data_IF_251787540693
#
_entry.id   IF_251787540693
#
_cell.length_a   1.000
_cell.length_b   1.000
_cell.length_c   1.000
_cell.angle_alpha   90.00
_cell.angle_beta   90.00
_cell.angle_gamma   90.00
#
_symmetry.space_group_name_H-M   'P 1'
#
loop_
_entity.id
_entity.type
_entity.pdbx_description
1 polymer ?
#
# COMPACT_ATOMS: atom_id res chain seq x y z
N UNK A 1 33.02 0.90 -3.40
CA UNK A 1 32.98 0.47 -2.24
C UNK A 1 31.61 1.16 -1.35
N UNK A 2 31.13 1.20 -1.45
CA UNK A 2 30.09 1.40 -0.19
C UNK A 2 28.89 0.58 -0.40
N UNK A 3 28.51 0.02 0.81
CA UNK A 3 27.24 -1.33 1.03
C UNK A 3 25.81 -0.65 0.59
N UNK A 4 25.34 -1.44 0.06
CA UNK A 4 23.70 -0.39 -0.35
C UNK A 4 22.56 -1.41 -0.01
N UNK A 5 22.86 -2.77 0.32
CA UNK A 5 22.13 -4.18 0.56
C UNK A 5 22.92 -5.11 1.90
N UNK A 6 22.60 -5.64 2.85
CA UNK A 6 23.34 -6.80 3.66
C UNK A 6 21.80 -7.45 4.34
N UNK A 7 22.11 -8.58 4.96
CA UNK A 7 21.04 -9.42 5.19
C UNK A 7 21.68 -11.00 4.97
N UNK A 8 20.12 -11.82 5.26
CA UNK A 8 20.32 -13.12 5.02
C UNK A 8 19.75 -13.89 3.81
N UNK A 9 19.85 -15.03 3.23
CA UNK A 9 19.20 -15.47 2.69
C UNK A 9 18.07 -16.66 2.86
N UNK A 10 17.76 -16.60 4.15
CA UNK A 10 17.00 -17.21 4.73
C UNK A 10 16.02 -15.94 5.51
N UNK A 11 15.84 -14.83 5.14
CA UNK A 11 14.66 -13.85 5.30
C UNK A 11 14.79 -13.16 4.39
N UNK A 12 15.57 -12.56 3.24
CA UNK A 12 15.37 -12.04 2.31
C UNK A 12 14.54 -12.49 0.83
N UNK A 13 15.31 -13.70 1.00
CA UNK A 13 14.35 -14.43 -0.20
C UNK A 13 13.71 -15.62 0.47
N UNK A 14 12.39 -15.97 -0.63
CA UNK A 14 11.62 -17.18 -0.66
C UNK A 14 12.68 -18.66 -0.83
N UNK A 15 13.44 -19.08 -0.78
CA UNK A 15 14.15 -19.99 -0.80
C UNK A 15 13.80 -21.62 0.11
N UNK A 16 13.39 -21.39 1.45
CA UNK A 16 12.85 -22.45 2.13
C UNK A 16 11.39 -22.18 2.55
N UNK A 17 10.62 -22.91 2.82
CA UNK A 17 8.84 -23.10 3.43
C UNK A 17 9.30 -21.93 4.64
N UNK A 18 8.39 -21.46 4.44
CA UNK A 18 7.48 -20.80 5.95
C UNK A 18 8.22 -21.68 7.28
N UNK A 19 9.30 -20.87 8.36
CA UNK A 19 9.34 -21.82 9.47
C UNK A 19 8.28 -21.99 10.68
N UNK A 20 7.51 -21.08 10.73
CA UNK A 20 6.18 -21.23 11.19
C UNK A 20 4.81 -21.25 10.25
N UNK A 21 3.52 -22.22 10.00
CA UNK A 21 2.56 -21.95 9.83
C UNK A 21 1.68 -21.70 10.44
N UNK A 22 -0.04 -21.35 9.93
CA UNK A 22 -0.80 -21.16 10.69
C UNK A 22 -1.52 -22.81 10.79
N UNK A 23 -1.78 -23.24 12.23
CA UNK A 23 -2.44 -24.49 12.48
C UNK A 23 -3.65 -24.77 11.55
N UNK A 24 -3.41 -25.84 10.41
CA UNK A 24 -4.88 -26.50 9.72
C UNK A 24 -6.07 -26.93 10.11
N UNK A 25 -5.66 -27.40 11.26
CA UNK A 25 -6.20 -28.02 12.43
C UNK A 25 -7.39 -27.48 13.60
N UNK A 26 -6.57 -26.21 13.53
CA UNK A 26 -7.21 -25.34 14.71
C UNK A 26 -8.30 -24.66 13.92
N UNK A 27 -9.26 -24.91 15.11
CA UNK A 27 -10.56 -24.13 14.86
C UNK A 27 -10.56 -22.92 16.13
N UNK A 28 -11.51 -22.11 15.92
CA UNK A 28 -12.50 -20.87 17.02
C UNK A 28 -12.60 -21.43 17.99
N UNK A 29 -12.53 -21.89 18.97
CA UNK A 29 -13.12 -22.60 20.26
C UNK A 29 -14.96 -21.88 20.31
N UNK A 30 -15.73 -22.60 20.80
CA UNK A 30 -17.17 -22.16 20.76
C UNK A 30 -17.21 -20.81 22.07
N UNK A 31 -16.53 -21.18 22.87
CA UNK A 31 -17.00 -20.27 23.96
C UNK A 31 -15.69 -18.86 23.64
N UNK A 32 -14.87 -18.56 22.58
CA UNK A 32 -14.45 -17.38 22.08
C UNK A 32 -15.48 -16.36 21.51
N UNK A 33 -15.80 -15.03 21.94
CA UNK A 33 -16.24 -14.34 21.55
C UNK A 33 -15.83 -13.42 20.83
N UNK A 34 -15.68 -13.25 19.36
CA UNK A 34 -14.87 -12.27 18.72
C UNK A 34 -15.75 -10.79 17.96
N UNK A 35 -16.84 -10.92 19.09
CA UNK A 35 -18.09 -9.49 18.73
C UNK A 35 -17.11 -8.38 20.16
N UNK A 36 -16.81 -7.32 19.15
CA UNK A 36 -16.09 -6.22 20.22
C UNK A 36 -17.55 -5.56 20.71
N UNK A 37 -18.53 -5.71 20.62
CA UNK A 37 -19.85 -5.02 20.71
C UNK A 37 -21.20 -6.20 20.65
N UNK A 38 -22.23 -6.18 21.91
CA UNK A 38 -23.32 -6.67 21.73
C UNK A 38 -24.24 -6.01 21.81
N UNK A 39 -25.57 -5.88 21.85
CA UNK A 39 -26.84 -5.28 22.21
C UNK A 39 -26.95 -5.26 24.08
N UNK A 40 -26.92 -4.14 24.58
CA UNK A 40 -27.29 -3.67 25.41
C UNK A 40 -28.02 -4.62 26.07
N UNK A 41 -28.01 -5.60 27.07
CA UNK A 41 -29.12 -6.57 27.74
C UNK A 41 -30.08 -5.30 28.35
N UNK A 42 -29.56 -4.44 29.05
CA UNK A 42 -30.63 -3.47 29.87
C UNK A 42 -31.38 -2.10 29.09
N UNK A 43 -30.58 -1.92 27.79
CA UNK A 43 -31.39 -1.34 26.52
C UNK A 43 -32.72 -2.08 26.54
N UNK A 44 -34.13 -1.90 27.08
CA UNK A 44 -34.97 -2.88 26.16
C UNK A 44 -35.70 -1.62 25.63
N UNK A 45 -36.68 -2.23 24.67
CA UNK A 45 -37.79 -1.04 23.81
C UNK A 45 -38.64 -0.52 24.53
N UNK A 46 -38.55 0.51 24.52
CA UNK A 46 -39.93 1.44 25.30
C UNK A 46 -41.80 1.18 24.54
N UNK A 47 -42.16 1.28 25.83
CA UNK A 47 -43.77 0.64 25.50
C UNK A 47 -44.18 1.98 24.53
N UNK A 48 -45.04 1.41 23.47
CA UNK A 48 -45.73 2.36 22.69
C UNK A 48 -44.65 2.60 21.65
N UNK A 49 -43.77 1.71 21.10
CA UNK A 49 -42.55 2.62 20.13
C UNK A 49 -42.83 1.76 18.67
N UNK A 50 -43.52 0.70 19.09
CA UNK A 50 -43.87 0.00 17.99
C UNK A 50 -45.17 0.12 17.16
N UNK A 51 -46.14 0.94 17.72
CA UNK A 51 -46.94 1.40 17.97
C UNK A 51 -47.18 2.76 17.36
N UNK A 52 -46.25 3.33 16.89
CA UNK A 52 -46.08 4.80 16.29
C UNK A 52 -46.09 4.39 14.72
N UNK A 53 -47.58 5.03 13.96
CA UNK A 53 -47.53 4.28 12.79
C UNK A 53 -46.33 5.13 11.75
N UNK A 54 -45.90 4.96 10.93
CA UNK A 54 -44.89 5.44 10.21
C UNK A 54 -45.70 6.23 9.27
N UNK A 55 -46.57 6.76 8.91
CA UNK A 55 -47.52 7.76 8.19
C UNK A 55 -48.43 8.20 9.15
N UNK A 56 -48.76 8.98 9.15
CA UNK A 56 -50.14 10.21 9.89
C UNK A 56 -50.56 11.03 8.98
N UNK A 57 -52.18 11.15 9.00
CA UNK A 57 -52.66 11.97 8.17
C UNK A 57 -52.26 13.64 8.60
N UNK A 58 -52.06 14.60 7.40
CA UNK A 58 -52.02 15.68 7.22
C UNK A 58 -52.97 16.46 8.64
N UNK A 59 -52.55 16.81 9.04
CA UNK A 59 -53.59 17.71 9.94
C UNK A 59 -53.72 19.23 9.62
N UNK A 60 -53.15 19.45 8.75
CA UNK A 60 -53.00 20.82 8.04
C UNK A 60 -53.62 21.36 7.00
N UNK A 61 -53.98 19.79 5.94
CA UNK A 61 -54.77 19.61 4.97
C UNK A 61 -56.46 19.77 4.78
N UNK A 62 -57.05 21.01 4.58
CA UNK A 62 -58.05 21.02 4.05
C UNK A 62 -58.44 20.18 3.00
N UNK A 63 -59.97 19.81 3.01
CA UNK A 63 -60.63 19.05 2.12
C UNK A 63 -61.09 20.60 1.14
N UNK A 64 -60.93 20.39 -0.08
CA UNK A 64 -60.74 20.95 -1.32
C UNK A 64 -62.58 21.35 -1.44
N UNK A 65 -62.51 23.41 -2.26
CA UNK A 65 -63.73 23.98 -2.24
C UNK A 65 -64.74 22.77 -2.80
N UNK A 66 -63.94 22.15 -4.18
CA UNK A 66 -64.42 21.65 -5.35
C UNK A 66 -64.76 20.69 -5.37
N UNK A 67 -64.99 19.94 -4.24
CA UNK A 67 -65.10 18.13 -3.74
C UNK A 67 -66.38 17.59 -3.26
N UNK A 68 -66.92 16.87 -4.05
CA UNK A 68 -68.41 16.09 -4.18
C UNK A 68 -68.05 15.01 -3.67
N UNK A 69 -68.80 14.73 -2.16
CA UNK A 69 -68.87 13.50 -1.21
C UNK A 69 -69.60 12.48 -2.35
N UNK A 70 -70.46 12.89 -3.23
CA UNK A 70 -71.28 11.98 -3.83
C UNK A 70 -71.20 11.44 -5.09
N UNK A 71 -69.58 12.10 -5.76
CA UNK A 71 -69.32 11.86 -6.93
C UNK A 71 -67.75 11.00 -6.53
N UNK A 72 -66.91 11.95 -6.16
CA UNK A 72 -65.64 11.40 -5.45
C UNK A 72 -65.24 10.51 -4.39
N UNK A 73 -66.58 10.61 -3.30
CA UNK A 73 -66.58 9.98 -2.38
C UNK A 73 -66.05 10.62 -1.16
N UNK A 74 -65.82 9.97 -0.01
CA UNK A 74 -65.35 10.65 1.31
C UNK A 74 -64.23 11.20 1.61
N UNK A 75 -63.72 12.44 1.89
CA UNK A 75 -62.91 13.09 1.50
C UNK A 75 -61.36 12.39 3.34
N UNK A 76 -60.68 11.99 2.47
CA UNK A 76 -59.63 12.15 3.45
C UNK A 76 -58.17 12.72 3.36
N UNK A 77 -57.97 12.47 4.69
CA UNK A 77 -56.37 13.73 4.44
C UNK A 77 -55.53 12.96 3.60
N UNK A 78 -54.59 13.54 3.12
CA UNK A 78 -53.41 12.87 2.37
C UNK A 78 -52.74 12.43 3.64
N UNK A 79 -51.31 11.25 3.84
CA UNK A 79 -50.78 10.35 4.61
C UNK A 79 -49.48 11.21 4.64
N UNK A 80 -48.77 11.93 5.60
CA UNK A 80 -47.18 12.84 5.26
C UNK A 80 -46.50 11.67 6.75
N UNK A 81 -45.19 11.49 6.29
CA UNK A 81 -44.17 10.92 7.19
C UNK A 81 -44.32 11.36 8.67
N UNK A 82 -44.60 10.54 9.60
CA UNK A 82 -44.57 10.24 11.05
C UNK A 82 -43.39 11.12 11.42
N UNK A 83 -43.21 12.17 12.10
CA UNK A 83 -42.05 13.15 12.84
C UNK A 83 -41.06 12.15 13.95
N UNK A 84 -42.47 11.63 14.86
CA UNK A 84 -42.07 10.90 16.06
C UNK A 84 -41.70 9.19 15.43
N UNK A 85 -41.66 8.76 14.26
CA UNK A 85 -42.06 7.74 13.62
C UNK A 85 -40.25 7.53 13.63
N UNK A 86 -39.46 6.94 14.75
CA UNK A 86 -38.09 6.65 14.65
C UNK A 86 -37.28 5.34 13.87
N UNK A 87 -38.00 4.65 13.03
CA UNK A 87 -38.08 3.76 12.34
C UNK A 87 -37.72 2.28 13.37
N UNK A 88 -37.29 1.09 12.57
CA UNK A 88 -37.68 0.19 13.40
C UNK A 88 -36.55 -0.11 14.88
N UNK A 89 -36.94 -0.31 15.74
CA UNK A 89 -36.02 0.44 17.32
C UNK A 89 -35.01 -0.92 17.01
N UNK A 90 -33.72 -0.27 17.70
CA UNK A 90 -32.33 -1.53 17.68
C UNK A 90 -31.91 -1.30 18.79
N UNK A 91 -31.38 -1.65 19.75
CA UNK A 91 -31.07 -1.75 21.33
C UNK A 91 -29.49 -1.08 20.94
N UNK A 92 -28.98 -0.40 21.65
CA UNK A 92 -27.88 0.23 21.56
C UNK A 92 -26.50 -1.03 21.52
N UNK A 93 -25.29 -0.45 21.35
CA UNK A 93 -24.49 -1.36 21.05
C UNK A 93 -23.44 -0.97 22.76
N UNK A 94 -23.09 -1.88 23.44
CA UNK A 94 -22.15 -1.60 24.75
C UNK A 94 -20.83 -2.31 24.56
N UNK A 95 -19.35 -2.08 24.79
CA UNK A 95 -18.12 -3.43 25.06
C UNK A 95 -18.72 -4.44 25.41
N UNK A 96 -18.10 -5.27 24.89
CA UNK A 96 -18.63 -6.94 24.72
C UNK A 96 -17.79 -7.29 26.60
N UNK A 97 -17.66 -7.23 27.49
CA UNK A 97 -17.15 -8.30 28.76
C UNK A 97 -16.55 -9.39 28.44
N UNK A 98 -17.27 -10.36 27.67
CA UNK A 98 -16.29 -11.68 26.95
C UNK A 98 -15.55 -11.50 25.37
N UNK A 99 -15.53 -10.41 25.03
CA UNK A 99 -14.29 -9.93 23.82
C UNK A 99 -13.01 -10.49 23.82
N UNK A 100 -12.77 -11.95 23.35
CA UNK A 100 -10.88 -11.96 23.66
C UNK A 100 -10.24 -11.83 22.25
N UNK A 101 -11.11 -10.74 21.25
CA UNK A 101 -9.90 -10.47 20.21
C UNK A 101 -10.60 -11.20 19.00
N UNK A 102 -10.45 -10.81 17.93
CA UNK A 102 -11.01 -11.55 16.86
C UNK A 102 -10.11 -12.86 16.85
N UNK A 103 -10.35 -13.92 16.72
CA UNK A 103 -9.98 -15.39 16.54
C UNK A 103 -8.41 -15.31 15.66
N UNK A 104 -7.47 -15.94 16.06
CA UNK A 104 -6.54 -16.26 14.42
C UNK A 104 -6.07 -17.62 15.33
N UNK A 105 -5.70 -18.60 14.28
CA UNK A 105 -5.32 -19.83 14.19
C UNK A 105 -3.71 -19.56 15.01
N UNK A 106 -3.62 -20.48 16.04
CA UNK A 106 -1.96 -21.09 15.96
C UNK A 106 -1.14 -20.92 15.36
N UNK A 107 0.30 -20.27 15.66
CA UNK A 107 1.04 -20.78 14.60
C UNK A 107 2.19 -21.67 14.91
N UNK A 108 1.86 -22.85 14.77
CA UNK A 108 2.75 -24.01 14.62
C UNK A 108 4.04 -23.74 13.79
N UNK A 109 5.07 -25.13 14.29
CA UNK A 109 6.11 -25.13 12.91
C UNK A 109 5.90 -26.16 12.22
N UNK A 110 6.46 -25.49 11.20
CA UNK A 110 5.95 -26.50 9.52
C UNK A 110 6.73 -27.35 9.60
N UNK A 111 5.65 -28.85 9.68
CA UNK A 111 6.40 -30.01 8.69
C UNK A 111 7.31 -30.11 7.82
N UNK A 112 7.38 -29.37 6.87
CA UNK A 112 7.70 -29.32 5.59
C UNK A 112 8.86 -28.14 5.85
N UNK A 113 9.47 -27.26 6.84
CA UNK A 113 10.69 -26.58 6.75
C UNK A 113 11.81 -27.61 7.22
N UNK A 114 12.16 -27.56 6.47
CA UNK A 114 13.72 -28.11 6.66
C UNK A 114 15.03 -27.29 6.63
N UNK A 115 15.71 -26.90 7.73
CA UNK A 115 16.91 -26.00 8.05
C UNK A 115 17.87 -26.64 6.79
N UNK A 116 18.77 -25.90 5.85
CA UNK A 116 19.48 -25.91 4.99
C UNK A 116 20.84 -24.87 5.21
N UNK A 117 22.13 -25.17 5.87
CA UNK A 117 22.98 -25.11 6.25
C UNK A 117 23.69 -24.13 4.96
N UNK A 118 23.55 -25.21 4.00
CA UNK A 118 24.21 -24.78 2.59
C UNK A 118 23.66 -24.61 1.71
N UNK A 119 22.51 -23.52 2.38
CA UNK A 119 21.34 -22.76 0.96
C UNK A 119 23.17 -22.07 -0.19
N UNK A 120 24.30 -21.44 0.47
CA UNK A 120 24.60 -20.52 -0.31
C UNK A 120 25.66 -21.25 -1.19
N UNK A 121 25.90 -22.52 -0.89
CA UNK A 121 27.00 -23.23 -1.53
C UNK A 121 26.66 -23.80 -2.58
N UNK A 122 27.38 -23.41 -3.87
CA UNK A 122 27.37 -23.73 -5.19
C UNK A 122 28.77 -24.74 -5.34
N UNK A 123 29.01 -25.86 -5.40
CA UNK A 123 30.46 -26.71 -5.37
C UNK A 123 31.15 -26.75 -6.68
N UNK A 124 30.64 -26.38 -7.81
CA UNK A 124 31.41 -25.94 -8.81
C UNK A 124 30.99 -24.93 -9.97
N UNK A 125 31.27 -23.67 -9.45
CA UNK A 125 31.17 -22.33 -10.26
C UNK A 125 32.68 -22.75 -11.17
N UNK A 126 32.39 -22.15 -12.66
CA UNK A 126 33.65 -22.52 -13.29
C UNK A 126 33.48 -21.65 -14.46
N UNK A 127 32.53 -20.35 -15.03
CA UNK A 127 32.08 -20.13 -15.67
C UNK A 127 31.78 -19.03 -15.73
N UNK A 128 32.31 -17.63 -16.16
CA UNK A 128 31.77 -16.21 -15.87
C UNK A 128 30.67 -15.84 -17.44
N UNK A 129 29.56 -16.24 -17.63
CA UNK A 129 28.60 -15.48 -18.23
C UNK A 129 27.73 -14.42 -18.80
N UNK A 130 27.70 -13.54 -19.36
CA UNK A 130 26.95 -12.24 -19.20
C UNK A 130 26.17 -12.48 -20.37
N UNK A 131 24.72 -12.56 -20.27
CA UNK A 131 23.85 -12.89 -20.96
C UNK A 131 22.65 -11.42 -20.93
N UNK A 132 22.27 -10.74 -21.44
CA UNK A 132 21.70 -9.62 -21.64
C UNK A 132 20.94 -9.14 -23.17
N UNK A 133 19.61 -8.39 -22.43
CA UNK A 133 18.64 -7.94 -24.08
C UNK A 133 19.09 -6.56 -23.50
N UNK A 134 19.68 -6.08 -24.47
CA UNK A 134 19.61 -4.42 -25.06
C UNK A 134 18.79 -4.05 -26.00
N UNK A 135 18.16 -3.10 -26.17
CA UNK A 135 17.94 -2.00 -27.22
C UNK A 135 18.53 -0.65 -27.95
N UNK A 136 19.17 -0.58 -26.94
CA UNK A 136 20.81 0.38 -27.18
C UNK A 136 21.38 0.31 -26.62
N UNK A 137 22.67 0.14 -27.99
CA UNK A 137 24.27 -0.35 -27.87
C UNK A 137 24.91 0.69 -26.69
N UNK A 138 25.97 0.35 -26.09
CA UNK A 138 26.74 1.49 -25.56
C UNK A 138 27.68 0.67 -24.26
N UNK A 139 26.72 -0.05 -23.25
CA UNK A 139 27.39 -0.95 -22.14
C UNK A 139 28.81 -1.07 -22.56
N UNK A 140 29.37 -0.80 -21.53
CA UNK A 140 30.95 -1.37 -21.42
C UNK A 140 31.08 -1.58 -20.13
N UNK A 141 31.60 -3.63 -20.08
CA UNK A 141 32.16 -4.18 -18.90
C UNK A 141 33.14 -4.52 -18.94
N UNK A 142 34.32 -4.27 -17.69
CA UNK A 142 35.62 -4.27 -17.23
C UNK A 142 35.59 -4.83 -15.85
N UNK A 143 36.92 -4.49 -15.95
CA UNK A 143 37.22 -5.54 -14.24
C UNK A 143 36.56 -6.49 -13.43
N UNK A 144 36.21 -7.35 -14.39
CA UNK A 144 35.23 -8.97 -13.39
C UNK A 144 35.96 -9.30 -13.00
N UNK A 145 35.97 -9.73 -11.48
CA UNK A 145 36.79 -10.73 -10.17
C UNK A 145 35.84 -11.44 -9.77
N UNK A 146 36.27 -12.58 -9.71
CA UNK A 146 35.66 -13.45 -8.75
C UNK A 146 36.10 -13.68 -7.44
N UNK A 147 36.29 -13.37 -6.46
CA UNK A 147 37.40 -13.66 -5.31
C UNK A 147 36.70 -14.26 -4.16
N UNK A 148 37.41 -15.27 -2.92
CA UNK A 148 36.94 -15.24 -1.37
C UNK A 148 36.86 -14.33 -0.71
N UNK A 149 37.85 -13.35 -1.52
CA UNK A 149 38.67 -12.50 -0.19
C UNK A 149 37.70 -11.16 -0.73
N UNK A 150 37.12 -10.78 0.89
CA UNK A 150 36.62 -9.22 0.57
C UNK A 150 37.36 -8.16 0.61
N UNK A 151 38.45 -8.35 1.44
CA UNK A 151 39.16 -6.73 1.57
C UNK A 151 40.30 -6.81 0.37
N UNK A 152 40.18 -7.90 -0.43
CA UNK A 152 41.14 -7.79 -1.63
C UNK A 152 40.44 -7.40 -3.06
N UNK A 153 39.06 -8.26 -3.18
CA UNK A 153 37.65 -6.93 -3.84
C UNK A 153 37.46 -5.92 -3.59
N UNK A 154 36.91 -5.50 -2.35
CA UNK A 154 37.62 -3.43 -2.15
C UNK A 154 38.82 -3.01 -2.55
N UNK A 155 39.62 -3.80 -2.00
CA UNK A 155 41.06 -3.34 -2.64
C UNK A 155 41.55 -2.83 -4.17
N UNK A 156 40.61 -3.97 -4.71
CA UNK A 156 40.78 -4.35 -6.32
C UNK A 156 40.21 -3.32 -6.90
N UNK A 157 38.99 -2.89 -6.34
CA UNK A 157 38.33 -1.96 -7.09
C UNK A 157 38.09 -0.16 -6.45
N UNK A 158 38.96 0.12 -5.46
CA UNK A 158 39.58 1.23 -5.36
C UNK A 158 41.01 1.48 -6.44
N UNK A 159 41.79 0.17 -6.37
CA UNK A 159 42.65 0.37 -7.49
C UNK A 159 42.50 0.39 -8.98
N UNK A 160 40.86 0.28 -9.01
CA UNK A 160 40.78 0.12 -10.75
C UNK A 160 39.46 0.99 -10.83
N UNK A 161 38.32 1.01 -10.47
CA UNK A 161 37.13 1.82 -11.10
C UNK A 161 37.21 2.88 -9.77
N UNK A 162 37.76 2.94 -8.62
CA UNK A 162 37.75 4.19 -7.77
C UNK A 162 38.94 5.14 -8.04
N UNK A 163 40.04 4.94 -9.16
CA UNK A 163 41.24 5.47 -9.74
C UNK A 163 40.49 6.49 -10.57
N UNK A 164 39.61 5.96 -11.38
CA UNK A 164 39.48 6.55 -12.81
C UNK A 164 37.65 7.14 -12.98
N UNK A 165 37.10 6.90 -11.79
CA UNK A 165 35.53 7.73 -11.58
C UNK A 165 35.30 8.69 -11.69
N UNK A 166 36.38 9.63 -11.60
CA UNK A 166 36.05 11.14 -10.63
C UNK A 166 36.67 11.85 -12.36
N UNK A 167 37.91 11.20 -13.21
CA UNK A 167 38.27 11.55 -14.10
C UNK A 167 37.22 11.34 -15.36
N UNK A 168 37.31 10.44 -15.58
CA UNK A 168 35.46 9.42 -16.40
C UNK A 168 34.16 10.57 -16.23
N UNK A 169 34.22 10.60 -14.90
CA UNK A 169 33.11 12.04 -14.64
C UNK A 169 33.19 13.17 -15.20
N UNK A 170 34.58 14.19 -15.16
CA UNK A 170 34.94 15.08 -15.41
C UNK A 170 34.88 15.00 -17.17
N UNK A 171 35.34 14.37 -17.75
CA UNK A 171 34.91 13.71 -18.81
C UNK A 171 34.33 14.08 -19.76
N UNK A 172 33.62 13.25 -19.52
CA UNK A 172 31.84 12.66 -19.48
C UNK A 172 30.95 13.98 -19.26
N UNK A 173 31.22 14.51 -18.77
CA UNK A 173 30.37 15.69 -18.34
C UNK A 173 30.80 17.05 -19.31
N UNK A 174 32.22 16.99 -19.73
CA UNK A 174 32.92 17.86 -20.57
C UNK A 174 32.05 18.12 -22.17
N UNK A 175 32.33 16.38 -22.64
CA UNK A 175 31.64 15.99 -23.80
C UNK A 175 30.30 16.36 -24.08
N UNK A 176 29.43 15.78 -22.89
CA UNK A 176 28.02 15.89 -23.35
C UNK A 176 27.90 17.42 -23.21
N UNK A 177 28.62 18.27 -22.43
CA UNK A 177 28.08 19.85 -22.25
C UNK A 177 28.38 20.17 -23.99
N UNK A 178 29.83 19.65 -24.33
CA UNK A 178 30.00 20.26 -25.61
C UNK A 178 28.81 19.72 -26.46
N UNK A 179 28.43 18.59 -26.91
CA UNK A 179 27.78 18.03 -27.50
C UNK A 179 26.35 19.07 -27.56
N UNK A 180 25.81 19.34 -26.68
CA UNK A 180 24.34 19.61 -26.35
C UNK A 180 24.63 21.53 -26.79
N UNK A 181 25.96 21.75 -26.98
CA UNK A 181 26.67 23.31 -27.45
C UNK A 181 26.58 23.28 -28.87
N UNK A 182 27.13 22.24 -29.29
CA UNK A 182 26.51 22.16 -30.97
C UNK A 182 25.45 21.65 -31.57
N UNK A 183 24.49 20.74 -30.64
CA UNK A 183 23.34 20.53 -31.32
C UNK A 183 22.07 22.10 -31.07
N UNK A 184 22.62 22.68 -30.07
CA UNK A 184 22.02 23.79 -29.63
C UNK A 184 22.43 25.04 -30.89
N UNK A 185 23.59 24.61 -31.72
CA UNK A 185 24.12 25.39 -32.72
C UNK A 185 23.58 24.70 -33.87
N UNK A 186 23.38 23.98 -34.42
CA UNK A 186 22.94 23.29 -35.48
C UNK A 186 21.30 22.95 -35.66
N UNK A 187 20.59 23.38 -34.31
CA UNK A 187 19.26 23.56 -34.36
C UNK A 187 18.92 24.64 -34.94
N UNK A 188 17.97 24.32 -36.58
CA UNK A 188 17.78 25.79 -37.23
C UNK A 188 17.17 26.83 -36.64
N UNK A 189 17.60 28.01 -37.04
CA UNK A 189 16.89 28.86 -36.90
C UNK A 189 15.76 29.64 -37.61
N UNK A 190 14.84 28.94 -37.62
CA UNK A 190 13.13 29.21 -37.45
C UNK A 190 12.50 29.44 -36.91
N UNK A 191 12.34 30.38 -36.49
CA UNK A 191 11.38 31.62 -35.94
C UNK A 191 11.30 33.11 -35.87
N UNK A 192 11.96 34.01 -37.12
CA UNK A 192 11.75 35.07 -37.29
C UNK A 192 11.21 35.39 -38.76
N UNK A 193 9.31 35.06 -38.97
CA UNK A 193 8.81 35.33 -39.84
C UNK A 193 7.05 35.10 -39.62
N UNK A 194 6.47 36.06 -39.26
CA UNK A 194 5.36 36.85 -39.03
C UNK A 194 4.49 35.72 -38.43
N UNK A 195 2.97 36.03 -37.56
CA UNK A 195 1.99 35.41 -37.61
C UNK A 195 0.84 34.86 -38.18
N UNK A 196 0.63 33.48 -37.37
CA UNK A 196 -0.81 33.14 -37.93
C UNK A 196 -1.53 32.53 -36.95
N UNK A 197 -2.33 32.75 -36.43
CA UNK A 197 -3.26 31.81 -35.02
C UNK A 197 -4.35 31.21 -35.65
N UNK A 198 -4.14 30.45 -35.40
CA UNK A 198 -4.91 28.96 -35.02
C UNK A 198 -5.27 28.28 -34.77
N UNK A 199 -6.17 27.92 -33.69
CA UNK A 199 -6.32 26.95 -32.70
C UNK A 199 -5.79 25.24 -33.14
N UNK A 200 -5.30 24.51 -32.91
CA UNK A 200 -6.32 23.23 -32.66
C UNK A 200 -5.22 22.43 -31.42
N UNK A 201 -6.38 21.91 -30.73
CA UNK A 201 -6.35 20.93 -29.75
C UNK A 201 -6.16 19.76 -30.12
N UNK A 202 -5.17 18.83 -30.34
CA UNK A 202 -5.55 17.50 -29.41
C UNK A 202 -3.93 16.91 -29.49
N UNK A 203 -3.63 16.32 -28.34
CA UNK A 203 -3.32 15.58 -27.38
C UNK A 203 -2.05 14.63 -27.95
N UNK A 204 -0.74 14.16 -27.17
CA UNK A 204 0.41 13.21 -27.78
C UNK A 204 1.91 13.63 -26.96
N UNK A 205 1.86 14.14 -25.56
CA UNK A 205 2.62 13.82 -24.87
C UNK A 205 2.56 12.65 -23.71
N UNK A 206 3.97 11.88 -24.16
CA UNK A 206 4.14 10.57 -23.26
C UNK A 206 5.19 10.56 -22.55
N UNK A 207 5.28 11.77 -21.65
CA UNK A 207 6.53 11.99 -20.66
C UNK A 207 5.99 10.81 -19.66
N UNK A 208 6.42 9.61 -19.52
CA UNK A 208 6.17 8.39 -18.35
C UNK A 208 8.03 9.24 -17.59
N UNK A 209 7.77 9.65 -16.34
CA UNK A 209 8.46 10.01 -15.31
C UNK A 209 7.60 10.16 -14.52
N UNK A 210 7.15 8.90 -13.65
CA UNK A 210 7.10 8.66 -12.14
C UNK A 210 7.70 7.66 -11.58
N UNK A 211 8.51 8.23 -10.69
CA UNK A 211 8.61 7.05 -9.09
C UNK A 211 8.92 7.95 -8.14
N UNK A 212 7.48 8.90 -7.69
CA UNK A 212 6.66 9.37 -6.40
C UNK A 212 7.75 8.16 -5.18
N UNK A 213 8.05 9.59 -4.11
CA UNK A 213 8.01 8.86 -3.00
C UNK A 213 7.05 10.20 -2.35
N UNK A 214 6.10 10.02 -2.00
CA UNK A 214 5.85 11.44 -0.98
C UNK A 214 5.45 10.76 0.49
N UNK A 215 6.22 11.50 1.23
CA UNK A 215 6.70 11.87 2.82
C UNK A 215 4.31 12.10 3.14
N UNK A 216 4.45 11.35 3.86
CA UNK A 216 3.13 11.36 4.80
C UNK A 216 3.12 11.80 6.14
N UNK A 217 3.20 12.79 6.53
CA UNK A 217 3.21 12.89 8.20
C UNK A 217 1.72 13.50 8.29
N UNK A 218 1.78 12.40 9.64
CA UNK A 218 0.61 12.66 10.90
C UNK A 218 0.21 11.48 11.27
N UNK A 219 0.64 11.15 12.42
CA UNK A 219 0.40 10.55 14.10
C UNK A 219 1.39 11.41 14.90
N UNK A 220 0.71 12.33 15.38
CA UNK A 220 1.02 12.34 17.03
C UNK A 220 -0.26 11.92 18.51
N UNK A 221 -0.27 10.99 18.80
CA UNK A 221 -0.60 10.67 20.29
C UNK A 221 -1.13 9.53 20.61
N UNK A 222 0.32 9.08 21.24
CA UNK A 222 0.48 8.26 22.31
C UNK A 222 1.14 7.75 23.01
N UNK A 223 2.37 8.43 24.34
CA UNK A 223 3.59 7.44 25.12
C UNK A 223 2.74 6.83 25.93
N UNK A 224 3.39 5.92 26.09
CA UNK A 224 3.73 5.35 27.93
C UNK A 224 5.07 4.16 27.09
N UNK A 225 6.37 4.19 27.45
CA UNK A 225 7.15 3.58 28.53
C UNK A 225 6.60 1.69 29.16
N UNK A 226 7.71 1.05 29.35
CA UNK A 226 8.84 1.02 29.30
C UNK A 226 9.04 -0.45 29.34
N UNK A 227 10.42 -1.48 29.24
CA UNK A 227 11.33 -1.15 29.25
C UNK A 227 12.60 -1.28 28.16
N UNK A 228 13.73 -1.76 29.26
CA UNK A 228 15.08 -2.99 28.03
C UNK A 228 15.37 -4.20 28.19
N UNK A 229 15.31 -5.49 27.58
CA UNK A 229 16.84 -5.60 27.72
C UNK A 229 17.21 -6.26 26.64
N UNK A 230 19.04 -6.36 26.82
CA UNK A 230 20.26 -6.31 25.85
C UNK A 230 20.92 -7.26 26.17
N UNK A 231 20.87 -8.95 25.91
CA UNK A 231 21.47 -9.78 25.93
C UNK A 231 22.52 -9.96 24.77
N UNK A 232 23.92 -9.74 24.60
CA UNK A 232 24.85 -10.23 24.15
C UNK A 232 25.39 -11.17 24.71
N UNK A 233 25.90 -12.12 24.10
CA UNK A 233 26.53 -13.28 24.13
C UNK A 233 27.13 -13.73 23.24
N UNK A 234 28.49 -14.29 23.38
CA UNK A 234 29.74 -14.75 22.68
C UNK A 234 29.50 -16.64 23.08
N UNK A 235 29.63 -16.84 21.39
CA UNK A 235 30.13 -18.40 21.78
C UNK A 235 30.86 -19.16 19.98
#
# INVERSE_FOLDING_TARGET
>A
NVEKQTGSLYSDWDLLPAKKIKDPSAKKPEDWDDKEYIPDPEDTKPAGYDDIPKEIPDTDAKKPEDWDDEEDGEWTAPTIPNPEYNGEWKPKKIKNPAYKGKWKAPMIDNPEFKDDPELYVFPKLKYVGVELWQVKSGSLFDNVLVSDDPEYAKKLAEETWGKHKDAEKAAFDEAEKKREEEESKDAPAESDAEEEAEDDDNEGDDSDNESKSEETKEAEETKEAEETDAAHDEL
#
